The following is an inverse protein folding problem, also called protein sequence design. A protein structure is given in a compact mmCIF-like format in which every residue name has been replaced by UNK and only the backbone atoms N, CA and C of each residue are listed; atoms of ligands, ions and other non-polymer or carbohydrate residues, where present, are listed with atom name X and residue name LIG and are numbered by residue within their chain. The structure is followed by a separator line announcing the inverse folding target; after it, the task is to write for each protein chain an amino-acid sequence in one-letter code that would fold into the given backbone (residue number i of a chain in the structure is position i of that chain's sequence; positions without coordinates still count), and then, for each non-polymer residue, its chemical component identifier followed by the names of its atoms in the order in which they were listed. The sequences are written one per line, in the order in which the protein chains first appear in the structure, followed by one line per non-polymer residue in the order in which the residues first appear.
data_IF_305459210746
#
_entry.id   IF_305459210746
#
_cell.length_a   1.000
_cell.length_b   1.000
_cell.length_c   1.000
_cell.angle_alpha   90.00
_cell.angle_beta   90.00
_cell.angle_gamma   90.00
#
_symmetry.space_group_name_H-M   'P 1'
#
loop_
_entity.id
_entity.type
_entity.pdbx_description
1 polymer ?
#
# COMPACT_ATOMS: atom_id res chain seq x y z
N UNK A 1 5.59 4.40 -18.19
CA UNK A 1 5.22 5.36 -17.39
C UNK A 1 5.96 7.05 -17.40
N UNK A 2 5.44 8.11 -17.18
CA UNK A 2 6.21 9.61 -17.64
C UNK A 2 6.60 9.43 -15.91
N UNK A 3 7.94 9.41 -15.37
CA UNK A 3 8.57 9.91 -14.47
C UNK A 3 8.98 11.33 -14.19
N UNK A 4 8.65 12.12 -13.28
CA UNK A 4 9.17 13.89 -12.88
C UNK A 4 9.89 13.03 -11.63
N UNK A 5 11.58 13.35 -12.46
CA UNK A 5 12.41 13.12 -10.89
C UNK A 5 12.98 14.88 -10.81
N UNK A 6 12.66 15.04 -9.54
CA UNK A 6 13.13 16.06 -8.81
C UNK A 6 14.41 16.50 -8.03
N UNK A 7 15.49 17.04 -8.59
CA UNK A 7 16.99 16.78 -7.73
C UNK A 7 16.90 17.06 -6.38
N UNK A 8 17.53 17.34 -5.64
CA UNK A 8 18.02 18.01 -4.33
C UNK A 8 19.16 19.05 -4.48
N UNK A 9 19.13 19.93 -3.31
CA UNK A 9 20.05 21.57 -3.67
C UNK A 9 21.15 21.11 -4.70
N UNK A 10 21.45 22.22 -5.15
CA UNK A 10 22.55 22.13 -6.24
C UNK A 10 22.91 20.78 -6.94
N UNK A 11 21.96 19.88 -7.10
CA UNK A 11 22.08 18.35 -7.84
C UNK A 11 21.43 18.37 -8.87
N UNK A 12 21.84 17.33 -9.55
CA UNK A 12 21.25 16.97 -10.93
C UNK A 12 20.80 15.32 -10.99
N UNK A 13 19.97 14.61 -12.19
CA UNK A 13 20.08 13.07 -12.10
C UNK A 13 21.14 13.09 -12.74
N UNK A 14 21.79 12.32 -11.98
CA UNK A 14 23.05 11.67 -12.64
C UNK A 14 23.17 10.57 -14.05
N UNK A 15 23.48 9.89 -14.93
CA UNK A 15 23.23 9.54 -16.05
C UNK A 15 23.23 8.06 -15.38
N UNK A 16 24.06 7.59 -14.79
CA UNK A 16 23.53 6.28 -14.07
C UNK A 16 22.10 6.31 -13.55
N UNK A 17 21.56 6.86 -12.41
CA UNK A 17 20.33 6.94 -12.22
C UNK A 17 19.64 7.25 -12.99
N UNK A 18 19.57 8.08 -14.41
CA UNK A 18 18.60 8.14 -15.53
C UNK A 18 18.47 6.81 -16.25
N UNK A 19 19.49 6.01 -16.42
CA UNK A 19 19.30 4.73 -17.40
C UNK A 19 19.06 3.46 -16.54
N UNK A 20 18.46 3.81 -14.91
CA UNK A 20 17.63 2.70 -14.48
C UNK A 20 16.35 3.57 -14.47
N UNK A 21 16.57 4.72 -14.07
CA UNK A 21 14.86 4.62 -14.08
C UNK A 21 14.32 4.66 -15.89
N UNK A 22 15.05 4.65 -16.95
CA UNK A 22 14.82 4.88 -17.91
C UNK A 22 14.19 3.41 -18.80
N UNK A 23 14.11 2.31 -17.78
CA UNK A 23 13.73 1.14 -17.51
C UNK A 23 12.38 1.09 -17.24
N UNK A 24 11.39 1.63 -16.67
CA UNK A 24 10.34 1.70 -16.39
C UNK A 24 9.67 2.95 -16.58
N UNK A 25 10.13 4.16 -17.69
CA UNK A 25 9.48 5.11 -18.39
C UNK A 25 10.39 5.87 -18.87
N UNK A 26 9.40 7.10 -19.31
CA UNK A 26 10.33 8.54 -19.92
C UNK A 26 10.44 9.13 -18.62
N UNK A 27 11.63 10.57 -18.68
CA UNK A 27 12.40 10.69 -17.75
C UNK A 27 12.09 12.12 -17.99
N UNK A 28 11.55 12.94 -17.17
CA UNK A 28 12.10 14.42 -17.41
C UNK A 28 12.33 14.76 -15.55
N UNK A 29 13.60 15.81 -15.57
CA UNK A 29 14.19 15.89 -14.60
C UNK A 29 14.37 17.54 -15.03
N UNK A 30 13.78 18.64 -14.79
CA UNK A 30 13.89 19.89 -14.46
C UNK A 30 15.16 20.43 -13.94
N UNK A 31 15.76 21.49 -14.35
CA UNK A 31 16.95 22.21 -13.22
C UNK A 31 16.17 23.33 -12.31
N UNK A 32 16.04 23.22 -11.52
CA UNK A 32 15.48 24.03 -10.31
C UNK A 32 16.27 24.78 -9.11
N UNK A 33 16.11 26.55 -9.39
CA UNK A 33 17.23 26.88 -8.80
C UNK A 33 16.31 27.00 -7.17
N UNK A 34 16.50 26.91 -5.91
CA UNK A 34 15.60 26.81 -4.80
C UNK A 34 16.15 27.95 -4.01
N UNK A 35 17.57 28.30 -4.44
CA UNK A 35 17.85 29.30 -3.30
C UNK A 35 17.03 30.55 -4.20
N UNK A 36 16.66 30.40 -5.37
CA UNK A 36 16.48 32.03 -5.84
C UNK A 36 14.88 31.73 -5.93
N UNK A 37 14.49 30.76 -6.00
CA UNK A 37 12.94 30.62 -6.37
C UNK A 37 12.17 29.63 -5.08
N UNK A 38 11.35 30.20 -4.33
CA UNK A 38 11.06 30.16 -2.88
C UNK A 38 9.76 29.61 -3.35
N UNK A 39 8.80 29.75 -4.57
CA UNK A 39 7.46 29.12 -4.76
C UNK A 39 8.18 27.75 -5.81
N UNK A 40 8.97 27.04 -5.52
CA UNK A 40 9.42 25.96 -6.66
C UNK A 40 8.56 24.53 -6.30
N UNK A 41 7.40 24.73 -5.45
CA UNK A 41 6.72 23.58 -5.66
C UNK A 41 5.38 23.99 -6.55
N UNK A 42 5.08 25.11 -6.02
CA UNK A 42 4.00 25.89 -7.17
C UNK A 42 4.18 26.31 -8.90
N UNK A 43 5.45 26.17 -9.04
CA UNK A 43 6.14 26.24 -9.78
C UNK A 43 6.26 25.09 -10.70
N UNK A 44 6.47 24.15 -9.97
CA UNK A 44 6.52 22.84 -10.54
C UNK A 44 5.16 22.20 -10.61
N UNK A 45 4.11 22.78 -10.03
CA UNK A 45 2.58 22.72 -10.56
C UNK A 45 2.37 22.92 -11.64
N UNK A 46 2.47 24.23 -11.61
CA UNK A 46 2.15 25.10 -12.97
C UNK A 46 2.16 24.32 -14.06
N UNK A 47 3.73 23.75 -14.05
CA UNK A 47 4.22 23.31 -15.16
C UNK A 47 4.21 22.26 -15.52
N UNK A 48 3.87 21.11 -14.68
CA UNK A 48 3.45 19.90 -15.02
C UNK A 48 2.14 19.56 -14.56
N UNK A 49 1.27 19.93 -13.94
CA UNK A 49 -0.36 20.02 -13.78
C UNK A 49 -1.43 19.41 -15.13
N UNK A 50 -0.79 20.10 -16.83
CA UNK A 50 -1.47 19.64 -17.65
C UNK A 50 -0.30 18.29 -18.27
N UNK A 51 0.71 18.28 -18.28
CA UNK A 51 1.50 17.33 -17.88
C UNK A 51 1.37 15.87 -18.08
N UNK A 52 1.53 14.75 -18.81
CA UNK A 52 0.92 13.46 -18.73
C UNK A 52 2.22 12.98 -17.70
N UNK A 53 2.19 13.51 -16.24
CA UNK A 53 3.11 12.79 -15.25
C UNK A 53 2.70 12.26 -14.44
N UNK A 54 2.82 10.58 -14.82
CA UNK A 54 2.25 9.92 -13.83
C UNK A 54 2.83 9.18 -12.41
N UNK A 55 4.07 9.65 -12.21
CA UNK A 55 4.95 9.33 -10.94
C UNK A 55 5.94 10.45 -10.60
N UNK A 56 5.87 10.75 -9.33
CA UNK A 56 7.42 11.35 -8.92
C UNK A 56 8.04 10.91 -8.34
N UNK A 57 9.71 11.29 -8.67
CA UNK A 57 10.87 10.72 -7.56
C UNK A 57 11.41 12.27 -7.33
N UNK A 58 11.97 11.66 -6.18
CA UNK A 58 12.90 13.27 -5.58
C UNK A 58 13.87 12.68 -4.19
N UNK A 59 14.43 13.66 -4.42
CA UNK A 59 16.04 13.26 -3.24
C UNK A 59 16.28 14.53 -1.98
N UNK A 60 16.32 14.73 -1.16
CA UNK A 60 16.80 15.93 -0.40
C UNK A 60 15.37 16.91 -0.63
N UNK A 61 16.24 18.23 -0.84
CA UNK A 61 15.05 19.24 -1.18
C UNK A 61 14.34 19.27 -2.63
N UNK A 62 14.38 18.25 -3.69
CA UNK A 62 13.48 17.90 -4.42
C UNK A 62 12.93 16.68 -3.54
N UNK A 63 13.30 15.81 -2.79
CA UNK A 63 12.26 15.09 -1.77
C UNK A 63 11.38 15.70 -1.03
N UNK A 64 11.29 17.00 -0.75
CA UNK A 64 10.63 17.77 -0.09
C UNK A 64 9.64 18.24 -0.88
N UNK A 65 9.62 18.58 -2.20
CA UNK A 65 9.44 19.60 -3.46
C UNK A 65 8.31 18.42 -3.78
N UNK A 66 9.16 17.46 -4.32
CA UNK A 66 8.20 15.94 -4.51
C UNK A 66 7.42 15.09 -3.61
N UNK A 67 7.48 15.82 -2.60
CA UNK A 67 6.47 15.11 -1.80
C UNK A 67 5.10 16.28 -1.19
N UNK A 68 5.10 17.09 -1.90
CA UNK A 68 4.16 18.46 -1.75
C UNK A 68 3.60 18.27 -2.89
N UNK A 69 4.10 18.12 -4.12
CA UNK A 69 3.97 18.03 -5.09
C UNK A 69 3.13 16.70 -5.47
N UNK A 70 3.41 15.87 -5.10
CA UNK A 70 2.45 14.46 -5.66
C UNK A 70 0.86 14.16 -4.75
N UNK A 71 0.88 15.24 -3.95
CA UNK A 71 -0.45 15.58 -3.29
C UNK A 71 -1.18 16.49 -4.15
N UNK A 72 -0.53 17.70 -4.46
CA UNK A 72 -1.24 18.52 -5.61
C UNK A 72 -1.44 17.76 -6.78
N UNK A 73 -0.78 17.02 -7.23
CA UNK A 73 -1.05 16.12 -8.58
C UNK A 73 -1.91 14.73 -8.50
N UNK A 74 -2.01 13.99 -6.92
CA UNK A 74 -2.72 13.02 -6.73
C UNK A 74 -2.02 11.87 -6.93
N UNK A 75 -0.54 11.57 -7.29
CA UNK A 75 0.85 10.54 -7.99
C UNK A 75 1.01 10.28 -7.20
N UNK A 76 1.45 8.82 -6.97
CA UNK A 76 2.52 8.42 -5.89
C UNK A 76 3.59 9.09 -6.15
N UNK A 77 4.45 8.34 -5.38
CA UNK A 77 5.76 9.39 -5.02
C UNK A 77 7.22 8.21 -4.26
N UNK A 78 8.28 8.41 -4.57
CA UNK A 78 9.29 7.96 -4.21
C UNK A 78 10.49 9.31 -3.75
N UNK A 79 10.64 8.98 -2.68
CA UNK A 79 11.16 10.10 -2.01
C UNK A 79 13.10 9.60 -1.38
N UNK A 80 13.73 10.51 -1.51
CA UNK A 80 15.07 9.84 -0.74
C UNK A 80 15.55 10.75 0.27
N UNK A 81 15.95 10.63 0.94
CA UNK A 81 16.20 11.62 2.50
C UNK A 81 15.54 12.60 2.22
N UNK A 82 14.40 12.93 2.38
CA UNK A 82 13.22 14.51 1.99
C UNK A 82 13.54 15.37 3.28
N UNK A 83 13.43 16.24 2.66
CA UNK A 83 13.98 17.26 3.84
C UNK A 83 12.64 17.64 4.12
N UNK A 84 12.33 16.95 5.22
CA UNK A 84 10.67 17.72 5.14
C UNK A 84 10.74 18.64 6.45
N UNK A 85 11.69 17.73 7.48
CA UNK A 85 11.41 18.49 9.17
C UNK A 85 12.62 19.36 9.29
N UNK A 86 13.68 19.90 8.36
CA UNK A 86 14.14 20.92 8.42
C UNK A 86 14.80 21.17 7.16
N UNK A 87 15.17 22.22 5.94
CA UNK A 87 16.10 22.27 5.20
C UNK A 87 17.01 23.50 5.23
N UNK A 88 17.85 23.32 4.22
CA UNK A 88 19.03 24.62 4.50
C UNK A 88 18.16 25.95 3.68
N UNK A 89 17.41 25.68 2.43
CA UNK A 89 16.65 26.79 1.65
C UNK A 89 15.15 27.07 2.18
N UNK A 90 14.97 28.54 2.11
CA UNK A 90 13.57 28.67 2.72
C UNK A 90 12.36 28.05 1.55
N UNK A 91 11.40 27.54 1.48
CA UNK A 91 10.14 27.11 0.49
C UNK A 91 9.03 27.43 0.97
N UNK A 92 8.52 27.92 0.10
CA UNK A 92 6.70 28.15 1.08
C UNK A 92 6.11 26.96 0.14
N UNK A 93 4.78 26.34 1.04
CA UNK A 93 4.66 25.16 0.93
C UNK A 93 2.71 25.91 0.40
N UNK A 94 2.74 25.12 -0.75
CA UNK A 94 1.19 25.58 -0.93
C UNK A 94 0.17 24.77 -0.25
N UNK A 95 -1.04 25.22 -0.11
CA UNK A 95 -2.14 24.05 0.34
C UNK A 95 -2.44 22.94 -0.29
N UNK A 96 -1.88 21.80 -0.04
CA UNK A 96 -1.76 20.62 -0.38
C UNK A 96 -2.43 19.98 0.06
N UNK A 97 -3.44 18.96 -0.90
CA UNK A 97 -4.42 18.24 -0.05
C UNK A 97 -3.72 17.13 0.77
N UNK A 98 -4.52 16.28 1.47
CA UNK A 98 -4.24 15.79 2.65
C UNK A 98 -3.24 14.55 2.24
N UNK A 99 -3.80 14.16 1.27
CA UNK A 99 -3.54 12.93 0.71
C UNK A 99 -3.40 12.79 -0.35
N UNK A 100 -2.11 12.17 -1.33
CA UNK A 100 -2.34 11.90 -2.79
C UNK A 100 -3.48 10.97 -3.23
N UNK A 101 -3.96 10.12 -2.80
CA UNK A 101 -4.72 9.20 -2.76
C UNK A 101 -4.28 7.77 -3.34
N UNK A 102 -2.46 8.25 -3.21
CA UNK A 102 -1.97 6.79 -3.19
C UNK A 102 -0.69 6.71 -2.23
N UNK A 103 -0.27 5.69 -2.44
CA UNK A 103 1.42 5.81 -1.41
C UNK A 103 2.43 6.51 -1.90
N UNK A 104 2.62 7.29 -0.74
CA UNK A 104 4.47 7.70 -0.68
C UNK A 104 5.20 6.91 0.02
N UNK A 105 6.18 6.46 -0.77
CA UNK A 105 7.36 5.82 -0.34
C UNK A 105 8.73 6.71 -0.11
N UNK A 106 9.05 6.56 1.26
CA UNK A 106 9.94 7.50 1.78
C UNK A 106 11.07 6.52 2.50
N UNK A 107 12.57 6.53 1.51
CA UNK A 107 13.54 6.33 2.09
C UNK A 107 14.96 7.09 2.58
N UNK A 108 14.98 6.77 3.94
CA UNK A 108 15.89 7.49 4.97
C UNK A 108 16.96 6.75 5.11
N UNK A 109 18.01 7.32 4.95
CA UNK A 109 19.76 6.80 5.48
C UNK A 109 19.30 7.26 7.20
N UNK A 110 20.07 6.31 7.57
CA UNK A 110 19.91 6.54 9.46
C UNK A 110 21.49 7.24 9.33
N UNK A 111 22.20 6.98 8.68
CA UNK A 111 22.97 7.82 8.80
C UNK A 111 23.19 8.87 8.12
N UNK A 112 22.21 9.68 7.71
CA UNK A 112 22.01 11.00 6.94
C UNK A 112 22.62 12.11 8.09
N UNK A 113 23.55 12.70 7.54
CA UNK A 113 24.19 13.73 8.49
C UNK A 113 23.61 15.38 8.21
N UNK A 114 23.13 15.01 7.28
CA UNK A 114 22.37 16.49 6.19
C UNK A 114 21.20 16.57 6.35
N UNK A 115 19.81 15.80 6.30
CA UNK A 115 19.12 15.59 6.49
C UNK A 115 18.30 14.74 7.68
N UNK A 116 18.42 15.47 8.93
CA UNK A 116 18.32 14.05 10.10
C UNK A 116 17.12 13.57 9.95
N UNK A 117 17.04 11.80 9.79
CA UNK A 117 16.08 11.00 9.76
C UNK A 117 14.71 10.90 10.92
N UNK A 118 15.72 10.83 12.21
CA UNK A 118 14.60 11.17 13.14
C UNK A 118 13.89 12.26 13.16
N UNK A 119 14.42 13.62 12.93
CA UNK A 119 13.18 14.38 12.78
C UNK A 119 12.45 14.56 11.25
N UNK A 120 12.72 13.72 10.31
CA UNK A 120 11.85 13.54 9.64
C UNK A 120 10.81 12.51 9.50
N UNK A 121 11.41 11.55 10.29
CA UNK A 121 10.05 10.51 11.39
C UNK A 121 9.59 11.14 11.83
N UNK A 122 9.84 12.08 13.24
CA UNK A 122 8.71 13.28 14.06
C UNK A 122 8.02 13.76 12.96
N UNK A 123 8.24 14.24 11.91
CA UNK A 123 7.42 14.77 10.93
C UNK A 123 6.29 14.44 10.57
N UNK A 124 6.74 13.03 9.73
CA UNK A 124 6.09 11.94 9.41
C UNK A 124 4.53 11.26 10.53
N UNK A 125 5.60 11.22 11.68
CA UNK A 125 4.66 11.01 12.57
C UNK A 125 3.51 11.47 12.82
N UNK A 126 3.56 12.99 12.88
CA UNK A 126 2.79 14.33 13.44
C UNK A 126 1.00 14.13 12.17
N UNK A 127 1.89 13.83 10.71
CA UNK A 127 1.06 13.80 9.36
C UNK A 127 0.42 12.96 9.36
N UNK A 128 0.53 11.51 10.32
CA UNK A 128 0.08 10.18 10.37
C UNK A 128 -1.81 10.53 10.80
N UNK A 129 -1.94 11.74 11.52
CA UNK A 129 -3.18 12.04 11.79
C UNK A 129 -4.03 11.81 10.66
N UNK A 130 -3.44 12.05 9.21
CA UNK A 130 -3.81 12.40 8.06
C UNK A 130 -4.08 10.76 7.46
N UNK A 131 -5.02 10.58 6.66
CA UNK A 131 -5.34 9.51 5.67
C UNK A 131 -4.18 9.07 4.30
N UNK A 132 -2.92 9.69 4.93
CA UNK A 132 -1.90 9.15 3.81
C UNK A 132 -1.21 8.09 3.95
N UNK A 133 -1.62 7.38 3.12
CA UNK A 133 -0.40 5.92 3.19
C UNK A 133 1.18 6.43 2.86
N UNK A 134 1.47 5.88 3.74
CA UNK A 134 3.08 5.72 3.55
C UNK A 134 3.99 4.34 3.57
N UNK A 135 4.71 4.20 2.66
CA UNK A 135 5.97 3.18 2.86
C UNK A 135 7.40 3.73 3.11
N UNK A 136 7.49 3.32 4.71
CA UNK A 136 9.17 3.89 4.67
C UNK A 136 9.72 2.83 5.28
N UNK A 137 11.19 2.91 4.53
CA UNK A 137 12.12 2.00 4.38
C UNK A 137 13.68 3.04 5.23
N UNK A 138 13.39 2.37 6.03
CA UNK A 138 14.81 2.73 6.87
C UNK A 138 16.65 1.86 6.29
N UNK A 139 17.48 2.52 5.97
CA UNK A 139 18.29 1.76 5.04
C UNK A 139 19.66 2.23 6.59
N UNK A 140 19.93 1.00 7.37
CA UNK A 140 20.94 1.63 8.17
C UNK A 140 22.36 1.79 7.91
N UNK A 141 22.73 1.54 6.66
CA UNK A 141 24.28 1.89 6.00
C UNK A 141 23.69 3.08 5.47
N UNK A 142 23.04 4.04 5.32
CA UNK A 142 22.87 4.77 3.98
C UNK A 142 22.90 6.31 4.67
N UNK A 143 23.98 7.08 4.12
CA UNK A 143 23.98 8.44 4.44
C UNK A 143 23.33 9.39 3.07
N UNK A 144 23.87 10.58 3.75
CA UNK A 144 22.90 11.42 2.60
C UNK A 144 23.05 11.09 0.86
N UNK A 145 23.90 10.93 0.73
CA UNK A 145 24.52 10.81 -0.80
C UNK A 145 23.82 9.17 -1.06
N UNK A 146 22.67 9.15 -2.23
CA UNK A 146 22.25 8.06 -2.16
C UNK A 146 23.54 7.32 -3.67
N UNK A 147 23.70 6.16 -3.05
CA UNK A 147 24.70 5.32 -4.03
C UNK A 147 23.76 4.79 -5.03
N UNK A 148 24.47 4.52 -6.42
CA UNK A 148 23.61 4.12 -7.69
C UNK A 148 22.77 2.33 -6.74
N UNK A 149 23.83 1.78 -6.74
CA UNK A 149 23.09 0.81 -6.42
C UNK A 149 21.64 0.55 -5.25
N UNK A 150 21.97 1.43 -4.26
CA UNK A 150 20.89 1.57 -3.27
C UNK A 150 19.67 2.17 -3.74
N UNK A 151 20.14 2.84 -4.55
CA UNK A 151 18.80 4.07 -5.88
C UNK A 151 18.53 2.91 -6.55
N UNK A 152 18.89 1.90 -7.41
CA UNK A 152 18.31 0.69 -8.28
C UNK A 152 17.25 -0.34 -7.25
N UNK A 153 17.93 -0.79 -6.32
CA UNK A 153 17.44 -1.56 -5.51
C UNK A 153 16.12 -0.87 -4.82
N UNK A 154 15.86 0.59 -4.49
CA UNK A 154 14.67 1.10 -3.76
C UNK A 154 13.49 1.18 -5.07
N UNK A 155 14.08 1.86 -6.30
CA UNK A 155 13.57 1.97 -7.45
C UNK A 155 12.54 0.42 -7.65
N UNK A 156 13.27 -0.52 -8.11
CA UNK A 156 12.93 -1.83 -8.25
C UNK A 156 11.91 -1.84 -7.78
N UNK A 157 11.95 -2.02 -6.05
CA UNK A 157 11.01 -2.72 -4.87
C UNK A 157 9.83 -1.69 -5.08
N UNK A 158 10.32 -0.37 -5.18
CA UNK A 158 8.77 1.13 -5.33
C UNK A 158 8.31 0.32 -6.56
N UNK A 159 8.73 -0.24 -7.63
CA UNK A 159 7.55 -0.25 -9.22
C UNK A 159 7.36 -1.91 -8.74
N UNK A 160 7.93 -2.86 -8.25
CA UNK A 160 7.12 -3.79 -8.42
C UNK A 160 6.09 -3.83 -7.00
N UNK A 161 6.04 -3.04 -5.62
CA UNK A 161 4.84 -2.56 -5.39
C UNK A 161 3.96 -1.62 -6.42
N UNK A 162 4.28 -0.80 -6.84
CA UNK A 162 3.01 -0.43 -7.90
C UNK A 162 2.29 -1.05 -8.73
N UNK A 163 3.08 -2.43 -9.45
CA UNK A 163 2.92 -3.06 -10.50
C UNK A 163 1.92 -4.69 -9.72
N UNK A 164 2.30 -5.08 -8.24
CA UNK A 164 1.81 -5.96 -7.95
C UNK A 164 0.45 -5.06 -7.61
N UNK A 165 -0.31 -5.98 -8.15
CA UNK A 165 -1.73 -6.06 -7.47
C UNK A 165 -1.87 -5.28 -5.86
N UNK A 166 -2.49 -3.72 -6.06
CA UNK A 166 -2.60 -3.84 -4.65
C UNK A 166 -3.69 -4.70 -4.25
N UNK A 167 -3.40 -5.63 -3.96
CA UNK A 167 -4.38 -6.76 -2.61
C UNK A 167 -4.48 -5.72 -1.24
N UNK A 168 -5.09 -4.71 -1.37
CA UNK A 168 -5.67 -3.86 -0.44
C UNK A 168 -6.03 -5.37 0.68
N UNK A 169 -5.44 -5.92 1.52
CA UNK A 169 -6.08 -7.13 1.80
C UNK A 169 -7.31 -7.05 2.86
N UNK A 170 -8.13 -7.98 1.90
CA UNK A 170 -9.31 -7.55 2.08
C UNK A 170 -10.05 -8.49 2.99
N UNK A 171 -10.88 -8.76 3.66
CA UNK A 171 -11.17 -9.05 4.57
C UNK A 171 -12.94 -10.01 4.10
N UNK A 172 -12.74 -11.04 3.63
CA UNK A 172 -14.01 -11.60 3.64
C UNK A 172 -15.03 -11.83 4.82
N UNK A 173 -16.45 -11.54 4.81
CA UNK A 173 -17.36 -11.57 5.59
C UNK A 173 -18.66 -12.50 4.46
N UNK A 174 -18.94 -13.80 5.27
CA UNK A 174 -19.76 -14.68 4.57
C UNK A 174 -21.14 -14.65 5.32
N UNK A 175 -21.95 -13.95 4.92
CA UNK A 175 -23.14 -13.94 6.51
C UNK A 175 -24.44 -14.03 5.40
N UNK A 176 -25.34 -14.44 5.22
CA UNK A 176 -26.60 -13.89 4.60
C UNK A 176 -27.54 -12.92 5.19
N UNK A 177 -27.57 -12.45 6.05
CA UNK A 177 -28.40 -11.58 7.16
C UNK A 177 -27.42 -10.69 7.75
N UNK A 178 -26.90 -10.78 8.67
CA UNK A 178 -25.86 -9.86 9.46
C UNK A 178 -25.12 -9.08 8.56
N UNK A 179 -24.85 -7.70 8.57
CA UNK A 179 -23.77 -6.81 8.32
C UNK A 179 -22.51 -6.70 9.01
N UNK A 180 -21.28 -6.04 8.26
CA UNK A 180 -20.11 -6.00 9.16
C UNK A 180 -20.33 -5.32 10.49
N UNK A 181 -20.82 -3.98 10.43
CA UNK A 181 -21.04 -3.72 11.73
C UNK A 181 -21.91 -4.21 12.67
N UNK A 182 -22.74 -5.27 12.81
CA UNK A 182 -23.37 -5.90 13.50
C UNK A 182 -22.19 -7.11 13.83
N UNK A 183 -21.25 -7.00 13.59
CA UNK A 183 -20.27 -8.32 14.12
C UNK A 183 -19.13 -8.09 15.00
N UNK A 184 -18.46 -6.37 14.16
CA UNK A 184 -17.49 -5.77 14.41
C UNK A 184 -17.91 -4.49 14.47
N UNK A 185 -16.85 -3.42 15.08
CA UNK A 185 -16.78 -2.15 14.95
C UNK A 185 -16.68 -1.43 13.93
N UNK A 186 -18.07 -0.91 13.66
CA UNK A 186 -18.23 0.31 12.11
C UNK A 186 -16.82 0.42 11.44
N UNK A 187 -15.78 1.18 12.01
CA UNK A 187 -14.58 1.08 11.56
C UNK A 187 -14.25 0.34 10.60
N UNK A 188 -14.20 -1.25 10.80
CA UNK A 188 -14.10 -1.91 10.20
C UNK A 188 -14.77 -2.38 8.77
N UNK A 189 -16.12 -1.64 8.70
CA UNK A 189 -16.66 -1.99 7.63
C UNK A 189 -16.12 -2.00 6.09
N UNK A 190 -14.89 -0.83 5.83
CA UNK A 190 -14.14 -0.46 4.84
C UNK A 190 -12.62 -1.23 4.87
N UNK A 191 -12.69 -2.44 5.89
CA UNK A 191 -12.07 -3.04 5.62
C UNK A 191 -12.46 -5.06 4.95
N UNK A 192 -14.00 -4.90 5.22
CA UNK A 192 -14.40 -6.09 4.70
C UNK A 192 -15.10 -5.86 3.20
N UNK A 193 -14.94 -7.03 2.14
CA UNK A 193 -16.16 -7.36 1.15
C UNK A 193 -17.12 -8.51 1.97
N UNK A 194 -18.48 -7.85 1.09
CA UNK A 194 -19.37 -8.80 1.59
C UNK A 194 -20.26 -10.04 0.92
N UNK A 195 -20.36 -11.12 1.62
CA UNK A 195 -21.06 -11.93 0.64
C UNK A 195 -21.96 -12.83 0.83
N UNK A 196 -22.78 -13.11 0.53
CA UNK A 196 -24.37 -13.34 0.80
C UNK A 196 -24.13 -15.01 0.88
N UNK A 197 -23.73 -15.31 -0.46
CA UNK A 197 -23.66 -16.89 -0.50
C UNK A 197 -22.48 -17.60 -0.65
N UNK A 198 -22.92 -19.11 -0.47
CA UNK A 198 -21.72 -20.04 -1.17
C UNK A 198 -20.84 -19.75 -2.59
N UNK A 199 -22.14 -19.29 -3.52
CA UNK A 199 -21.33 -19.23 -5.16
C UNK A 199 -20.64 -17.87 -4.55
N UNK A 200 -21.61 -16.83 -4.55
CA UNK A 200 -20.62 -15.60 -4.54
C UNK A 200 -19.27 -15.55 -3.62
N UNK A 201 -18.90 -16.69 -2.47
CA UNK A 201 -17.84 -16.73 -1.69
C UNK A 201 -17.09 -17.46 -2.47
N UNK A 202 -17.11 -18.49 -3.64
CA UNK A 202 -16.26 -19.16 -4.25
C UNK A 202 -16.00 -18.64 -5.38
N UNK A 203 -17.00 -17.47 -5.93
CA UNK A 203 -16.54 -16.43 -7.38
C UNK A 203 -15.62 -15.45 -6.94
N UNK A 204 -16.01 -14.73 -5.43
CA UNK A 204 -15.08 -13.90 -4.94
C UNK A 204 -13.25 -14.27 -4.78
N UNK A 205 -13.50 -15.63 -4.15
CA UNK A 205 -11.80 -16.38 -4.41
C UNK A 205 -11.38 -16.36 -5.30
N UNK A 206 -12.24 -17.03 -6.34
CA UNK A 206 -11.57 -17.42 -7.54
C UNK A 206 -11.17 -16.15 -8.42
N UNK A 207 -11.53 -14.85 -7.88
CA UNK A 207 -11.59 -13.87 -8.78
C UNK A 207 -10.16 -12.94 -8.00
N UNK A 208 -10.71 -12.83 -6.89
CA UNK A 208 -9.51 -11.72 -5.99
C UNK A 208 -8.07 -12.65 -5.20
N UNK A 209 -8.32 -14.17 -4.78
CA UNK A 209 -7.78 -15.16 -4.20
C UNK A 209 -7.89 -15.22 -3.14
N UNK A 210 -6.65 -15.49 -2.51
CA UNK A 210 -7.01 -16.22 -0.55
C UNK A 210 -7.15 -14.80 0.11
N UNK A 211 -8.30 -14.18 0.52
CA UNK A 211 -8.57 -13.01 1.59
C UNK A 211 -7.15 -13.17 2.85
N UNK A 212 -6.65 -12.37 3.70
CA UNK A 212 -6.02 -12.62 4.41
C UNK A 212 -6.68 -12.98 6.01
N UNK A 213 -7.84 -12.37 6.38
CA UNK A 213 -9.19 -13.01 7.01
C UNK A 213 -10.56 -13.41 6.37
N UNK A 214 -11.23 -14.19 6.96
CA UNK A 214 -12.71 -14.83 6.85
C UNK A 214 -13.42 -14.69 7.76
N UNK A 215 -14.41 -14.31 7.79
CA UNK A 215 -15.45 -14.49 8.79
C UNK A 215 -16.59 -15.07 8.35
N UNK A 216 -16.68 -15.91 9.16
CA UNK A 216 -17.77 -17.20 8.35
C UNK A 216 -19.15 -16.93 9.62
N UNK A 217 -20.48 -16.78 8.82
CA UNK A 217 -21.61 -17.61 9.36
C UNK A 217 -21.69 -19.16 8.77
N UNK A 218 -22.02 -20.05 9.33
CA UNK A 218 -22.61 -20.84 9.13
C UNK A 218 -24.38 -21.49 8.08
N UNK A 219 -25.31 -20.45 8.62
CA UNK A 219 -26.23 -20.13 8.17
C UNK A 219 -26.77 -18.93 6.91
N UNK A 220 -26.91 -19.50 5.73
CA UNK A 220 -26.44 -19.31 4.81
C UNK A 220 -27.96 -19.00 3.84
N UNK A 221 -29.20 -19.38 4.55
CA UNK A 221 -30.36 -19.51 3.92
C UNK A 221 -30.97 -20.44 3.01
N UNK A 222 -31.74 -20.20 1.83
CA UNK A 222 -32.06 -20.66 0.75
C UNK A 222 -31.31 -20.25 -0.52
N UNK A 223 -31.11 -21.25 -1.48
CA UNK A 223 -30.95 -20.76 -3.01
C UNK A 223 -31.68 -20.15 -3.36
N UNK A 224 -31.66 -20.34 -4.49
CA UNK A 224 -32.86 -19.37 -5.49
C UNK A 224 -33.96 -20.21 -6.21
N UNK A 225 -33.98 -21.71 -6.14
CA UNK A 225 -34.70 -22.49 -5.94
C UNK A 225 -35.84 -22.59 -5.12
N UNK A 226 -35.12 -22.33 -3.62
CA UNK A 226 -35.80 -22.41 -2.42
C UNK A 226 -35.51 -23.18 -1.30
N UNK A 227 -34.20 -24.10 -2.20
CA UNK A 227 -33.40 -25.63 -1.41
C UNK A 227 -32.26 -24.91 -0.06
N UNK A 228 -32.12 -25.94 0.37
CA UNK A 228 -31.21 -25.30 1.29
C UNK A 228 -29.56 -25.16 0.76
N UNK A 229 -29.37 -23.77 0.78
CA UNK A 229 -28.06 -23.65 -0.03
C UNK A 229 -27.05 -24.26 0.68
N UNK A 230 -25.56 -24.48 0.26
CA UNK A 230 -24.69 -24.83 0.97
C UNK A 230 -24.37 -23.80 1.77
N UNK A 231 -23.84 -24.42 2.70
CA UNK A 231 -23.65 -23.48 4.02
C UNK A 231 -22.60 -23.20 4.51
N UNK A 232 -22.18 -22.25 5.36
CA UNK A 232 -20.40 -21.58 5.53
C UNK A 232 -19.28 -22.94 5.96
N UNK A 233 -19.79 -24.05 6.20
CA UNK A 233 -19.40 -25.50 6.47
C UNK A 233 -18.67 -25.94 5.30
N UNK A 234 -19.97 -25.84 3.85
CA UNK A 234 -19.05 -25.90 3.11
C UNK A 234 -18.17 -24.60 2.35
N UNK A 235 -18.43 -23.64 2.38
CA UNK A 235 -17.98 -22.91 1.92
C UNK A 235 -16.12 -23.34 3.03
N UNK A 236 -15.67 -23.51 3.95
CA UNK A 236 -15.08 -24.24 4.79
C UNK A 236 -14.20 -25.16 4.36
N UNK A 237 -14.85 -26.46 3.72
CA UNK A 237 -14.64 -27.46 2.71
C UNK A 237 -14.12 -27.19 1.48
N UNK A 238 -14.70 -26.62 0.38
CA UNK A 238 -13.90 -26.17 -0.67
C UNK A 238 -12.89 -25.42 -0.32
N UNK A 239 -12.46 -24.36 0.84
CA UNK A 239 -11.36 -24.27 0.92
C UNK A 239 -10.19 -24.99 0.97
N UNK A 240 -10.53 -25.88 1.55
CA UNK A 240 -9.47 -27.27 2.22
C UNK A 240 -9.74 -28.51 0.85
N UNK A 241 -10.45 -28.74 0.46
CA UNK A 241 -10.64 -29.63 -0.72
C UNK A 241 -10.56 -29.41 -2.09
N UNK A 242 -10.87 -28.39 -2.07
CA UNK A 242 -11.13 -27.64 -3.93
C UNK A 242 -10.60 -26.73 -4.14
N UNK A 243 -10.12 -25.80 -3.67
CA UNK A 243 -9.51 -24.38 -4.24
C UNK A 243 -7.73 -24.40 -4.18
N UNK A 244 -7.28 -25.54 -4.14
CA UNK A 244 -6.02 -25.51 -4.58
C UNK A 244 -5.08 -24.69 -3.64
N UNK A 245 -5.84 -23.56 -2.92
CA UNK A 245 -4.84 -22.63 -2.65
C UNK A 245 -4.30 -22.69 -1.44
N UNK A 246 -2.70 -22.16 -1.15
CA UNK A 246 -1.91 -22.23 -0.25
C UNK A 246 -3.02 -21.38 1.31
N UNK A 247 -3.00 -21.89 2.28
CA UNK A 247 -4.10 -21.77 3.44
C UNK A 247 -3.36 -21.38 4.71
N UNK A 248 -1.91 -21.44 4.65
CA UNK A 248 -1.23 -21.34 5.75
C UNK A 248 -1.04 -20.50 6.22
N UNK A 249 -1.56 -19.10 5.80
CA UNK A 249 -1.28 -17.93 6.43
C UNK A 249 -2.72 -17.26 6.37
N UNK A 250 -3.78 -17.95 6.12
CA UNK A 250 -5.42 -17.38 6.40
C UNK A 250 -5.64 -17.41 7.93
N UNK A 251 -6.35 -15.69 8.31
CA UNK A 251 -6.66 -16.17 9.25
C UNK A 251 -8.16 -15.75 9.47
N UNK A 252 -9.01 -16.40 10.20
CA UNK A 252 -10.49 -16.35 10.28
C UNK A 252 -11.15 -16.79 11.57
N UNK A 253 -12.37 -16.30 11.84
CA UNK A 253 -13.13 -16.22 13.08
C UNK A 253 -14.73 -16.69 12.45
N UNK A 254 -15.16 -17.74 13.05
CA UNK A 254 -16.87 -18.02 12.67
C UNK A 254 -17.05 -17.75 13.59
N UNK A 255 -18.26 -16.45 13.35
CA UNK A 255 -19.19 -15.63 13.87
C UNK A 255 -20.35 -15.93 13.94
N UNK A 256 -20.71 -17.76 13.36
CA UNK A 256 -22.19 -18.33 13.78
C UNK A 256 -22.55 -18.69 15.25
N UNK A 257 -23.85 -18.26 14.78
CA UNK A 257 -24.78 -18.32 15.91
C UNK A 257 -24.66 -20.78 16.39
N UNK A 258 -24.54 -20.77 15.75
CA UNK A 258 -24.20 -22.93 15.23
C UNK A 258 -23.21 -23.25 16.04
N UNK A 259 -23.43 -23.42 17.34
CA UNK A 259 -22.23 -24.02 18.23
C UNK A 259 -21.19 -25.03 17.52
N UNK A 260 -22.13 -25.94 17.17
CA UNK A 260 -21.57 -27.35 16.42
C UNK A 260 -20.97 -27.00 15.23
N UNK A 261 -21.46 -26.71 13.54
CA UNK A 261 -21.26 -25.95 12.92
C UNK A 261 -20.04 -24.86 12.99
N UNK A 262 -20.11 -24.29 14.14
CA UNK A 262 -18.90 -23.70 14.51
C UNK A 262 -17.39 -24.01 14.89
N UNK A 263 -17.45 -24.68 15.42
CA UNK A 263 -16.72 -25.92 16.08
C UNK A 263 -16.26 -26.93 14.80
N UNK A 264 -17.41 -27.42 13.90
CA UNK A 264 -16.38 -27.84 13.09
C UNK A 264 -15.70 -27.12 11.50
N UNK A 265 -16.49 -25.88 11.05
CA UNK A 265 -15.76 -25.19 10.57
C UNK A 265 -13.93 -24.47 11.63
N UNK A 266 -14.00 -24.07 12.76
CA UNK A 266 -12.60 -23.78 13.34
C UNK A 266 -11.89 -25.54 13.35
N UNK A 267 -12.23 -26.52 13.78
CA UNK A 267 -11.31 -27.83 13.40
C UNK A 267 -11.08 -28.30 12.45
N UNK A 268 -11.76 -28.19 10.92
CA UNK A 268 -11.26 -28.15 9.74
C UNK A 268 -10.22 -27.21 9.56
N UNK A 269 -10.53 -26.18 9.38
CA UNK A 269 -9.41 -24.97 8.90
C UNK A 269 -8.31 -24.51 9.40
N UNK A 270 -8.23 -25.18 11.31
CA UNK A 270 -7.50 -25.10 12.14
C UNK A 270 -6.47 -26.10 11.78
N UNK A 271 -6.74 -27.44 11.83
CA UNK A 271 -6.51 -28.44 11.29
C UNK A 271 -5.86 -28.54 10.06
N UNK A 272 -6.48 -28.15 8.75
CA UNK A 272 -5.73 -28.09 7.92
C UNK A 272 -4.37 -27.84 7.30
N UNK A 273 -4.78 -26.28 8.30
CA UNK A 273 -3.19 -24.98 8.50
C UNK A 273 -2.01 -25.42 9.32
N UNK A 274 -2.48 -26.18 10.33
CA UNK A 274 -1.80 -27.26 10.99
C UNK A 274 -1.05 -28.10 10.25
N UNK A 275 -1.97 -28.74 9.55
CA UNK A 275 -0.88 -29.53 8.65
C UNK A 275 -0.10 -29.01 7.69
N UNK A 276 -0.81 -28.29 6.41
CA UNK A 276 -0.03 -27.21 5.64
C UNK A 276 1.52 -26.74 6.68
N UNK A 277 1.34 -26.15 7.67
CA UNK A 277 2.80 -25.59 8.35
C UNK A 277 3.72 -26.44 8.97
N UNK A 278 3.43 -28.29 9.05
CA UNK A 278 4.14 -29.07 9.34
C UNK A 278 4.69 -29.92 7.95
N UNK A 279 3.82 -29.76 7.10
CA UNK A 279 4.41 -30.59 5.69
C UNK A 279 5.02 -29.51 5.07
N UNK A 280 5.14 -28.30 5.05
CA UNK A 280 6.11 -27.13 4.34
C UNK A 280 7.56 -26.76 4.87
N UNK A 281 7.87 -28.26 5.70
CA UNK A 281 9.51 -27.90 5.92
C UNK A 281 10.28 -28.98 5.40
#
# INVERSE_FOLDING_TARGET
MNILYIHGLNGSLSPEKETILKRYGTVQSPTIDYENNPDSILWLYDTYKDAKIELIMGSSMGGFAGYHLSKLLHLPALVFNPALASRSVFQNIPDTPETNGSTISIVLGAKDDVVDPKSTLNFLGDALIHRQDYNISIRHGLEHRIPVPVFQEEVTLFFERLTKPSFKKKRLFLDDIRTIDMVYDKTFESEFDLVRTYDAFVDYIIKHGLPDFISFDNDLGLDDDGALAPDGLAAAKWLVYESDLDLRNLQFKVHSANPVAAEQIRGLLGNYIRFLNKSGK
#
